data_IF_255433814066
#
_entry.id   IF_255433814066
#
_cell.length_a   1.000
_cell.length_b   1.000
_cell.length_c   1.000
_cell.angle_alpha   90.00
_cell.angle_beta   90.00
_cell.angle_gamma   90.00
#
_symmetry.space_group_name_H-M   'P 1'
#
loop_
_entity.id
_entity.type
_entity.pdbx_description
1 polymer ?
#
# COMPACT_ATOMS: atom_id res chain seq x y z
N UNK A 1 9.06 5.38 -22.91
CA UNK A 1 7.21 5.41 -22.67
C UNK A 1 6.97 4.51 -24.27
N UNK A 2 6.24 3.12 -23.64
CA UNK A 2 5.37 2.37 -24.72
C UNK A 2 4.38 3.08 -25.14
N UNK A 3 3.40 3.46 -24.14
CA UNK A 3 1.87 4.06 -24.47
C UNK A 3 1.87 5.70 -24.46
N UNK A 4 2.10 5.93 -25.60
CA UNK A 4 2.33 7.61 -26.01
C UNK A 4 1.31 8.46 -26.34
N UNK A 5 -0.22 7.59 -26.95
CA UNK A 5 -1.26 7.66 -27.47
C UNK A 5 -2.51 7.40 -26.70
N UNK A 6 -3.45 7.98 -26.15
CA UNK A 6 -4.77 7.90 -25.35
C UNK A 6 -5.55 6.54 -25.81
N UNK A 7 -5.48 6.18 -26.95
CA UNK A 7 -6.16 4.82 -27.35
C UNK A 7 -5.18 3.63 -26.96
N UNK A 8 -3.87 4.18 -27.37
CA UNK A 8 -2.93 2.54 -26.78
C UNK A 8 -2.99 2.60 -24.92
N UNK A 9 -3.43 3.93 -24.04
CA UNK A 9 -3.30 3.98 -22.94
C UNK A 9 -4.71 3.13 -22.90
N UNK A 10 -5.71 3.34 -22.93
CA UNK A 10 -7.23 2.84 -23.06
C UNK A 10 -7.49 1.79 -23.44
N UNK A 11 -6.39 0.99 -24.32
CA UNK A 11 -6.14 -0.59 -24.39
C UNK A 11 -5.20 -0.88 -23.31
N UNK A 12 -4.21 -0.47 -23.11
CA UNK A 12 -3.21 -0.76 -21.73
C UNK A 12 -4.14 -1.25 -20.32
N UNK A 13 -5.00 -0.30 -20.23
CA UNK A 13 -5.80 -0.03 -19.38
C UNK A 13 -6.81 -1.28 -19.17
N UNK A 14 -7.25 -1.74 -20.34
CA UNK A 14 -8.35 -3.04 -20.55
C UNK A 14 -7.49 -4.23 -20.39
N UNK A 15 -6.19 -4.08 -20.92
CA UNK A 15 -5.42 -5.25 -20.95
C UNK A 15 -5.49 -5.74 -19.26
N UNK A 16 -4.55 -4.46 -19.07
CA UNK A 16 -4.36 -4.72 -17.63
C UNK A 16 -5.25 -5.02 -16.31
N UNK A 17 -6.45 -4.51 -16.45
CA UNK A 17 -7.99 -4.80 -15.91
C UNK A 17 -7.81 -6.45 -16.46
N UNK A 18 -8.06 -7.30 -17.42
CA UNK A 18 -8.16 -8.21 -17.87
C UNK A 18 -7.55 -9.35 -17.29
N UNK A 19 -6.07 -8.88 -16.87
CA UNK A 19 -4.87 -9.28 -16.16
C UNK A 19 -4.76 -9.59 -14.84
N UNK A 20 -5.08 -8.61 -14.34
CA UNK A 20 -5.69 -8.54 -13.08
C UNK A 20 -7.14 -9.47 -12.51
N UNK A 21 -8.13 -9.29 -13.49
CA UNK A 21 -9.21 -10.21 -13.28
C UNK A 21 -8.84 -11.81 -13.55
N UNK A 22 -7.52 -12.13 -14.19
CA UNK A 22 -7.19 -13.41 -14.61
C UNK A 22 -6.19 -14.14 -13.72
N UNK A 23 -5.26 -13.06 -12.54
CA UNK A 23 -4.42 -13.39 -11.51
C UNK A 23 -5.37 -13.30 -10.55
N UNK A 24 -6.85 -12.67 -10.42
CA UNK A 24 -7.60 -12.68 -9.68
C UNK A 24 -8.63 -14.05 -8.90
N UNK A 25 -8.38 -14.46 -10.55
CA UNK A 25 -9.34 -15.65 -10.72
C UNK A 25 -7.96 -16.93 -9.79
N UNK A 26 -6.86 -16.76 -10.55
CA UNK A 26 -5.95 -18.09 -10.24
C UNK A 26 -5.71 -17.95 -8.58
N UNK A 27 -5.56 -17.02 -8.26
CA UNK A 27 -4.73 -16.62 -6.76
C UNK A 27 -6.65 -17.32 -5.81
N UNK A 28 -8.29 -17.20 -6.63
CA UNK A 28 -8.86 -18.24 -5.32
C UNK A 28 -8.84 -19.33 -6.28
N UNK A 29 -7.66 -20.30 -6.96
CA UNK A 29 -8.08 -21.59 -7.17
C UNK A 29 -6.45 -21.87 -6.75
N UNK A 30 -5.70 -21.19 -6.75
CA UNK A 30 -4.18 -21.88 -6.51
C UNK A 30 -3.96 -21.62 -4.89
N UNK A 31 -3.29 -22.59 -4.59
CA UNK A 31 -2.84 -22.57 -2.96
C UNK A 31 -2.84 -24.29 -2.71
N UNK A 32 -2.52 -24.64 -1.04
CA UNK A 32 -1.96 -25.92 -1.11
C UNK A 32 -3.17 -26.55 -0.83
N UNK A 33 -4.41 -26.14 -0.63
CA UNK A 33 -5.47 -27.33 -0.99
C UNK A 33 -5.68 -27.58 -2.42
N UNK A 34 -5.26 -28.38 -2.98
CA UNK A 34 -6.00 -29.09 -4.58
C UNK A 34 -7.79 -28.36 -4.72
N UNK A 35 -8.03 -27.32 -5.50
CA UNK A 35 -8.77 -27.39 -6.00
C UNK A 35 -8.83 -26.80 -7.16
N UNK A 36 -10.04 -27.16 -7.94
CA UNK A 36 -10.23 -27.39 -9.57
C UNK A 36 -10.62 -25.76 -9.95
N UNK A 37 -10.71 -25.10 -11.19
CA UNK A 37 -11.70 -24.21 -11.60
C UNK A 37 -13.36 -25.22 -11.69
N UNK A 38 -13.40 -25.89 -11.80
CA UNK A 38 -15.27 -26.41 -11.50
C UNK A 38 -15.00 -26.46 -10.10
N UNK A 39 -14.51 -26.85 -8.82
CA UNK A 39 -14.87 -26.70 -8.04
C UNK A 39 -15.37 -25.16 -7.32
N UNK A 40 -14.30 -24.20 -7.92
CA UNK A 40 -14.87 -22.99 -7.68
C UNK A 40 -15.77 -22.29 -8.38
N UNK A 41 -16.26 -22.67 -9.41
CA UNK A 41 -17.23 -22.38 -9.97
C UNK A 41 -18.35 -22.77 -8.98
N UNK A 42 -18.30 -24.51 -8.72
CA UNK A 42 -19.45 -25.07 -8.34
C UNK A 42 -19.80 -24.28 -6.74
N UNK A 43 -18.74 -23.62 -5.72
CA UNK A 43 -18.64 -22.99 -4.87
C UNK A 43 -19.63 -21.76 -4.52
N UNK A 44 -19.52 -20.75 -5.90
CA UNK A 44 -20.01 -19.74 -5.61
C UNK A 44 -22.07 -19.92 -6.24
N UNK A 45 -21.67 -21.30 -6.75
CA UNK A 45 -23.39 -21.55 -7.79
C UNK A 45 -24.23 -23.04 -6.68
N UNK A 46 -23.20 -23.60 -6.62
CA UNK A 46 -24.12 -24.97 -5.49
C UNK A 46 -23.30 -24.73 -3.82
N UNK A 47 -23.17 -24.06 -3.36
CA UNK A 47 -22.69 -23.91 -1.75
C UNK A 47 -22.88 -25.25 -0.87
N UNK A 48 -22.03 -26.49 -0.85
CA UNK A 48 -22.23 -27.62 -0.18
C UNK A 48 -21.92 -27.88 1.31
N UNK A 49 -21.28 -26.56 1.53
CA UNK A 49 -20.21 -26.65 3.28
C UNK A 49 -19.28 -28.12 2.83
N UNK A 50 -18.48 -28.33 1.71
CA UNK A 50 -17.51 -29.02 1.62
C UNK A 50 -16.22 -28.05 2.34
N UNK A 51 -15.08 -28.81 2.73
CA UNK A 51 -14.10 -28.31 3.13
C UNK A 51 -13.60 -27.20 1.68
N UNK A 52 -13.59 -27.70 0.79
CA UNK A 52 -13.07 -27.03 -0.98
C UNK A 52 -14.03 -26.27 -0.69
N UNK A 53 -14.93 -25.92 -0.50
CA UNK A 53 -15.90 -24.62 -0.67
C UNK A 53 -15.89 -23.41 -0.08
N UNK A 54 -15.17 -24.00 1.53
CA UNK A 54 -15.19 -23.04 2.84
C UNK A 54 -14.41 -22.34 2.57
N UNK A 55 -12.66 -22.67 1.94
CA UNK A 55 -11.79 -22.67 1.44
C UNK A 55 -11.69 -21.57 0.74
N UNK A 56 -12.49 -21.96 -0.41
CA UNK A 56 -12.80 -21.04 -1.75
C UNK A 56 -13.37 -19.83 -0.99
N UNK A 57 -14.37 -19.88 -0.53
CA UNK A 57 -15.42 -18.87 -0.33
C UNK A 57 -14.75 -17.68 1.05
N UNK A 58 -14.52 -18.38 1.94
CA UNK A 58 -14.08 -17.67 3.87
C UNK A 58 -12.51 -17.30 3.62
N UNK A 59 -11.38 -18.53 2.90
CA UNK A 59 -10.12 -18.09 3.12
C UNK A 59 -9.78 -17.53 1.99
N UNK A 60 -9.77 -17.99 0.45
CA UNK A 60 -9.05 -17.82 -0.69
C UNK A 60 -9.69 -16.13 -1.32
N UNK A 61 -11.35 -16.27 -1.34
CA UNK A 61 -12.03 -14.77 -1.73
C UNK A 61 -11.66 -13.47 -0.79
N UNK A 62 -11.99 -13.70 0.49
CA UNK A 62 -11.17 -12.66 0.99
C UNK A 62 -9.98 -11.94 0.87
N UNK A 63 -9.13 -13.09 0.91
CA UNK A 63 -8.06 -12.93 0.52
C UNK A 63 -6.95 -12.19 -0.75
N UNK A 64 -7.78 -12.44 -1.66
CA UNK A 64 -7.91 -11.93 -2.81
C UNK A 64 -8.38 -10.43 -2.92
N UNK A 65 -9.45 -10.28 -2.39
CA UNK A 65 -9.91 -8.91 -2.25
C UNK A 65 -9.47 -7.99 -1.68
N UNK A 66 -8.62 -8.35 -0.36
CA UNK A 66 -7.87 -8.03 0.09
C UNK A 66 -5.99 -7.25 -0.39
N UNK A 67 -6.21 -8.46 -1.10
CA UNK A 67 -4.92 -8.21 -1.57
C UNK A 67 -4.91 -7.06 -2.95
N UNK A 68 -5.96 -7.04 -3.90
CA UNK A 68 -6.07 -6.65 -4.29
C UNK A 68 -6.65 -4.86 -4.41
N UNK A 69 -7.17 -4.22 -3.23
CA UNK A 69 -7.24 -3.02 -2.71
C UNK A 69 -6.40 -2.66 -1.99
N UNK A 70 -5.01 -3.75 -1.52
CA UNK A 70 -4.62 -3.20 -0.48
C UNK A 70 -3.12 -2.47 -1.60
N UNK A 71 -2.80 -3.84 -2.76
CA UNK A 71 -1.91 -3.39 -3.93
C UNK A 71 -2.03 -2.12 -4.18
N UNK A 72 -3.38 -1.69 -4.54
CA UNK A 72 -3.77 -0.99 -5.65
C UNK A 72 -3.54 0.45 -4.52
N UNK A 73 -4.16 0.48 -3.39
CA UNK A 73 -4.07 1.44 -2.29
C UNK A 73 -2.46 2.39 -1.73
N UNK A 74 -1.52 0.86 -2.14
CA UNK A 74 -0.02 1.31 -1.67
C UNK A 74 0.23 1.92 -3.32
N UNK A 75 0.28 1.40 -3.88
CA UNK A 75 0.61 1.73 -4.82
C UNK A 75 0.25 2.89 -5.84
N UNK A 76 -1.24 3.37 -5.74
CA UNK A 76 -1.82 4.88 -5.41
C UNK A 76 -0.88 5.58 -4.11
N UNK A 77 -0.77 5.52 -3.62
CA UNK A 77 -0.16 6.42 -2.02
C UNK A 77 1.41 6.45 -3.07
N UNK A 78 2.01 5.56 -3.09
CA UNK A 78 3.55 5.72 -3.78
C UNK A 78 3.65 6.60 -4.68
N UNK A 79 2.39 6.59 -5.87
CA UNK A 79 2.90 7.61 -6.92
C UNK A 79 2.17 9.06 -6.33
N UNK A 80 1.38 9.42 -5.53
CA UNK A 80 1.66 10.41 -4.43
C UNK A 80 2.50 10.84 -3.98
N UNK A 81 3.06 10.04 -2.79
CA UNK A 81 3.96 10.68 -2.11
C UNK A 81 5.58 10.87 -3.37
N UNK A 82 5.50 10.26 -4.22
CA UNK A 82 6.78 10.60 -5.69
C UNK A 82 6.68 11.50 -6.04
N UNK A 83 5.40 12.52 -6.55
CA UNK A 83 5.33 13.32 -7.30
C UNK A 83 5.34 14.56 -5.82
N UNK A 84 4.84 13.95 -4.45
CA UNK A 84 4.89 14.80 -3.54
C UNK A 84 6.11 15.30 -2.48
N UNK A 85 7.39 14.57 -3.32
CA UNK A 85 8.69 14.35 -2.14
C UNK A 85 9.37 14.59 -3.45
N UNK A 86 8.88 14.83 -4.80
CA UNK A 86 10.08 14.61 -6.19
C UNK A 86 11.02 13.80 -5.80
N UNK A 87 10.58 12.57 -5.08
CA UNK A 87 11.82 11.69 -5.19
C UNK A 87 10.95 10.37 -5.52
N UNK A 88 12.04 9.51 -6.26
CA UNK A 88 11.07 8.05 -6.70
C UNK A 88 11.50 7.15 -6.01
N UNK A 89 12.13 7.29 -4.89
CA UNK A 89 12.25 6.18 -4.28
C UNK A 89 11.58 6.28 -2.95
N UNK A 90 10.29 7.65 -2.94
CA UNK A 90 9.17 7.98 -1.91
C UNK A 90 8.32 6.55 -1.72
N UNK A 91 8.01 6.22 -0.57
CA UNK A 91 6.89 5.24 -0.06
C UNK A 91 6.78 5.79 0.75
N UNK A 92 5.19 4.90 1.29
CA UNK A 92 4.92 5.40 3.08
C UNK A 92 5.65 5.09 4.43
N UNK A 93 6.56 4.51 4.25
CA UNK A 93 7.49 4.18 5.24
C UNK A 93 8.53 5.27 5.30
N UNK A 94 8.79 6.33 4.53
CA UNK A 94 9.41 7.55 4.42
C UNK A 94 8.57 8.48 5.39
N UNK A 95 7.26 8.14 5.31
CA UNK A 95 6.53 9.33 6.10
C UNK A 95 6.53 8.74 7.89
N UNK A 96 6.69 7.24 8.08
CA UNK A 96 7.06 6.82 9.34
C UNK A 96 5.09 6.85 9.77
N UNK A 97 4.36 6.00 8.48
CA UNK A 97 3.25 5.63 8.84
C UNK A 97 2.74 4.60 9.31
N UNK A 98 4.00 3.31 8.67
CA UNK A 98 4.19 1.78 8.92
C UNK A 98 4.68 1.62 10.13
N UNK A 99 5.45 2.77 10.88
CA UNK A 99 6.08 2.41 11.81
C UNK A 99 5.21 3.21 13.16
N UNK A 100 4.63 4.53 12.66
CA UNK A 100 3.63 5.05 13.81
C UNK A 100 1.94 3.52 14.02
N UNK A 101 1.63 2.74 12.80
CA UNK A 101 0.59 2.03 13.01
C UNK A 101 1.24 0.81 13.78
N UNK A 102 2.22 0.55 13.67
CA UNK A 102 3.18 -0.74 14.28
C UNK A 102 2.93 -0.32 16.08
N UNK A 103 3.83 0.85 15.93
CA UNK A 103 3.99 1.64 17.80
C UNK A 103 2.46 1.50 17.93
N UNK A 104 1.40 1.99 17.80
CA UNK A 104 -0.14 2.00 18.58
C UNK A 104 -0.93 0.62 18.46
N UNK A 105 -0.23 -0.21 18.00
CA UNK A 105 -0.72 -1.53 18.28
C UNK A 105 -0.21 -2.67 19.39
N UNK A 106 1.05 -2.16 19.07
CA UNK A 106 2.08 -2.33 20.38
C UNK A 106 1.81 -1.86 21.76
N UNK A 107 1.26 -0.43 21.82
CA UNK A 107 0.87 0.20 23.32
C UNK A 107 -0.46 -0.57 23.07
N UNK A 108 -1.30 -0.96 22.16
CA UNK A 108 -2.61 -1.29 22.45
C UNK A 108 -2.43 -2.92 23.37
N UNK A 109 -1.45 -3.35 22.45
CA UNK A 109 -1.50 -4.65 23.41
C UNK A 109 -0.90 -5.03 24.59
N UNK A 110 0.51 -3.91 24.72
CA UNK A 110 1.09 -3.71 25.76
C UNK A 110 0.27 -3.41 27.34
N UNK A 111 -0.48 -2.20 26.68
CA UNK A 111 -1.32 -1.20 27.83
C UNK A 111 -2.46 -1.53 28.31
N UNK A 112 -3.32 -1.90 27.16
CA UNK A 112 -4.60 -2.34 27.07
C UNK A 112 -4.87 -4.23 27.34
N UNK A 113 -4.18 -4.84 26.83
CA UNK A 113 -4.31 -6.12 26.62
C UNK A 113 -5.29 -6.63 25.34
N UNK A 114 -5.12 -5.86 24.58
CA UNK A 114 -5.96 -6.05 23.08
C UNK A 114 -5.25 -6.67 22.16
N UNK A 115 -6.01 -8.28 21.84
CA UNK A 115 -5.69 -9.00 20.99
C UNK A 115 -5.91 -9.09 20.20
N UNK A 116 -7.62 -8.29 19.48
CA UNK A 116 -8.20 -8.67 18.47
C UNK A 116 -7.64 -8.39 17.37
N UNK A 117 -8.01 -8.71 16.00
CA UNK A 117 -7.27 -8.36 14.58
C UNK A 117 -8.14 -6.81 14.57
N UNK A 118 -9.70 -6.69 14.85
CA UNK A 118 -9.95 -5.46 14.38
C UNK A 118 -9.78 -4.45 15.17
N UNK A 119 -9.23 -5.04 16.48
CA UNK A 119 -8.91 -3.76 17.64
C UNK A 119 -7.25 -3.22 16.74
N UNK A 120 -6.57 -4.06 16.27
CA UNK A 120 -5.46 -3.91 15.21
C UNK A 120 -5.73 -3.21 14.59
N UNK A 121 -6.32 -2.97 13.36
CA UNK A 121 -6.61 -2.65 12.62
C UNK A 121 -7.22 -1.04 12.87
N UNK A 122 -7.62 -0.80 13.79
CA UNK A 122 -8.33 0.42 14.16
C UNK A 122 -6.87 1.24 14.73
N UNK A 123 -6.38 0.67 15.42
CA UNK A 123 -4.88 1.16 16.07
C UNK A 123 -3.93 1.39 15.36
N UNK A 124 -4.02 0.61 14.28
CA UNK A 124 -2.89 0.81 13.23
C UNK A 124 -3.15 2.03 12.73
N UNK A 125 -4.56 2.03 12.00
CA UNK A 125 -4.93 3.07 11.14
C UNK A 125 -4.96 4.24 12.23
N UNK A 126 -5.15 4.14 13.45
CA UNK A 126 -4.90 5.87 14.12
C UNK A 126 -3.58 6.03 14.59
N UNK A 127 -2.57 5.03 14.42
CA UNK A 127 -1.35 5.27 14.41
C UNK A 127 -0.53 5.60 12.76
N UNK A 128 -1.07 5.16 11.96
CA UNK A 128 -0.87 5.76 10.98
C UNK A 128 -1.16 7.08 10.75
N UNK A 129 -2.88 7.70 10.92
CA UNK A 129 -2.95 8.48 10.62
C UNK A 129 -2.15 9.96 11.46
N UNK A 130 -1.94 9.34 12.60
CA UNK A 130 -1.30 10.21 13.65
C UNK A 130 0.11 10.34 13.01
N UNK A 131 1.05 9.41 12.77
CA UNK A 131 2.23 9.78 12.22
C UNK A 131 2.26 10.68 11.02
N UNK A 132 1.02 10.39 9.93
CA UNK A 132 1.29 11.30 8.90
C UNK A 132 1.21 12.70 9.46
N UNK A 133 0.04 12.99 10.29
CA UNK A 133 -0.22 14.68 10.88
C UNK A 133 0.56 15.05 11.15
N UNK A 134 1.59 14.62 12.14
CA UNK A 134 2.63 14.80 12.79
C UNK A 134 3.73 15.57 12.01
N UNK A 135 3.89 14.17 10.74
CA UNK A 135 4.98 14.61 9.80
C UNK A 135 4.58 15.98 9.25
N UNK A 136 3.40 16.19 8.30
CA UNK A 136 3.31 16.77 7.88
C UNK A 136 2.93 18.45 8.56
N UNK A 137 2.70 18.17 10.07
CA UNK A 137 3.11 19.32 10.89
C UNK A 137 4.28 19.87 10.90
N UNK A 138 5.15 18.74 11.47
CA UNK A 138 7.00 19.25 11.55
C UNK A 138 7.18 19.60 10.26
N UNK A 139 6.86 19.05 8.80
CA UNK A 139 7.60 19.61 7.55
C UNK A 139 6.70 21.11 7.52
N UNK A 140 5.97 21.43 7.77
CA UNK A 140 4.78 22.65 7.71
C UNK A 140 5.39 23.58 8.57
N UNK A 141 6.40 23.48 9.34
CA UNK A 141 7.31 24.20 10.22
C UNK A 141 8.10 24.85 9.61
N UNK A 142 8.31 26.26 9.72
CA UNK A 142 8.66 27.71 9.49
C UNK A 142 7.93 28.37 7.93
N UNK A 143 8.70 29.59 7.94
CA UNK A 143 8.55 30.35 6.48
C UNK A 143 8.32 29.83 5.40
N UNK A 144 9.50 28.85 5.17
CA UNK A 144 8.98 28.27 3.71
C UNK A 144 7.94 27.31 3.52
N UNK A 145 7.40 27.16 4.58
CA UNK A 145 6.30 25.92 4.32
C UNK A 145 6.73 24.80 4.36
N UNK A 146 5.68 23.57 3.90
CA UNK A 146 6.22 22.01 3.61
C UNK A 146 7.05 21.95 2.52
N UNK A 147 8.51 21.48 2.67
CA UNK A 147 9.14 21.34 1.59
C UNK A 147 9.38 20.22 1.15
N UNK A 148 10.08 19.15 0.24
CA UNK A 148 10.54 17.94 0.02
C UNK A 148 11.42 17.19 1.43
N UNK A 149 12.51 17.86 1.31
CA UNK A 149 13.67 17.74 2.05
C UNK A 149 12.90 17.82 4.25
N UNK A 150 12.15 18.91 4.11
CA UNK A 150 11.38 18.80 5.68
C UNK A 150 10.79 17.71 5.47
N UNK A 151 9.97 17.36 4.97
CA UNK A 151 9.06 16.04 4.90
C UNK A 151 9.60 14.92 5.30
N UNK A 152 10.60 14.56 4.25
CA UNK A 152 11.15 13.53 4.33
C UNK A 152 12.23 13.61 5.54
N UNK A 153 12.88 14.22 6.34
CA UNK A 153 13.61 14.50 7.62
C UNK A 153 12.70 14.34 8.58
N UNK A 154 11.53 14.72 8.52
CA UNK A 154 10.45 14.74 9.74
C UNK A 154 9.63 13.54 9.98
N UNK A 155 9.91 12.91 8.62
CA UNK A 155 9.01 11.49 8.46
C UNK A 155 10.26 10.42 9.10
N UNK A 156 11.92 10.57 8.48
CA UNK A 156 12.77 9.83 8.93
C UNK A 156 12.63 9.98 10.50
N UNK A 157 12.80 11.23 11.20
CA UNK A 157 12.71 11.02 12.86
C UNK A 157 11.52 9.90 13.75
N UNK A 158 10.38 10.68 12.53
CA UNK A 158 9.51 10.08 13.18
C UNK A 158 9.33 8.69 13.16
N UNK A 159 9.99 8.13 12.01
CA UNK A 159 9.96 6.75 11.77
C UNK A 159 11.02 5.38 12.85
N UNK A 160 11.98 6.65 13.04
CA UNK A 160 13.16 6.15 14.17
C UNK A 160 12.37 5.98 15.60
N UNK A 161 12.14 6.98 15.41
CA UNK A 161 11.36 7.21 17.48
C UNK A 161 10.22 5.99 17.60
N UNK A 162 8.96 6.43 16.97
CA UNK A 162 8.02 4.79 16.84
C UNK A 162 8.93 3.61 16.70
N UNK A 163 9.90 3.64 16.11
CA UNK A 163 10.34 2.41 16.15
C UNK A 163 11.26 1.76 17.46
N UNK A 164 11.61 3.07 17.65
CA UNK A 164 12.44 2.86 19.11
C UNK A 164 11.77 2.23 20.13
N UNK A 165 10.79 3.47 20.41
CA UNK A 165 9.81 3.08 21.22
C UNK A 165 8.99 1.50 21.09
N UNK A 166 8.60 1.26 20.08
CA UNK A 166 8.50 -0.27 19.95
C UNK A 166 9.21 -1.14 19.89
N UNK A 167 10.58 -1.00 19.72
CA UNK A 167 11.02 -1.61 20.21
C UNK A 167 11.50 -1.90 21.76
N UNK A 168 11.54 -1.10 22.09
CA UNK A 168 11.97 -0.93 23.95
C UNK A 168 10.45 -1.24 24.28
N UNK A 169 9.28 -1.58 24.18
CA UNK A 169 8.09 -2.17 24.80
C UNK A 169 8.27 -3.64 24.18
N UNK A 170 9.05 -3.88 23.38
CA UNK A 170 8.54 -5.55 22.47
C UNK A 170 9.50 -6.46 23.80
N UNK A 171 10.64 -5.39 23.75
CA UNK A 171 11.96 -6.07 24.96
C UNK A 171 10.87 -6.41 25.79
N UNK A 172 10.49 -5.80 26.62
CA UNK A 172 9.71 -5.81 27.93
C UNK A 172 8.85 -7.09 28.23
N UNK A 173 8.17 -7.31 26.62
CA UNK A 173 7.19 -8.51 27.16
C UNK A 173 7.53 -9.64 26.07
N UNK A 174 7.97 -10.93 25.81
CA UNK A 174 8.00 -11.74 25.15
C UNK A 174 7.05 -12.46 24.49
N UNK A 175 5.67 -12.27 25.25
CA UNK A 175 4.70 -13.21 24.73
C UNK A 175 4.25 -12.43 23.73
N UNK A 176 3.98 -10.83 24.50
CA UNK A 176 3.73 -9.84 22.79
C UNK A 176 4.47 -9.56 21.10
N UNK A 177 5.68 -9.98 21.50
CA UNK A 177 6.90 -10.15 20.46
C UNK A 177 6.29 -11.17 19.56
N UNK A 178 5.82 -12.47 19.87
CA UNK A 178 5.42 -13.38 18.37
C UNK A 178 4.75 -12.84 18.00
N UNK A 179 3.16 -12.18 18.52
CA UNK A 179 1.96 -12.39 18.01
C UNK A 179 2.36 -10.59 17.27
N UNK A 180 2.97 -9.84 17.49
CA UNK A 180 3.19 -8.44 16.58
C UNK A 180 4.06 -8.50 15.49
N UNK A 181 5.23 -9.66 15.97
CA UNK A 181 5.87 -9.91 14.53
C UNK A 181 5.70 -10.32 14.06
N UNK A 182 4.63 -11.65 13.61
CA UNK A 182 4.14 -11.96 12.89
C UNK A 182 3.21 -11.11 12.21
N UNK A 183 2.24 -10.11 12.93
CA UNK A 183 1.71 -8.82 12.48
C UNK A 183 2.67 -8.29 11.57
N UNK A 184 3.63 -7.52 11.98
CA UNK A 184 4.45 -6.85 11.65
C UNK A 184 5.55 -7.11 10.24
N UNK A 185 4.84 -8.23 9.54
CA UNK A 185 5.92 -8.93 8.63
C UNK A 185 4.79 -8.23 7.54
N UNK A 186 4.07 -7.92 7.82
CA UNK A 186 2.21 -7.67 7.10
C UNK A 186 1.97 -8.96 5.86
N UNK A 187 1.00 -9.09 6.47
CA UNK A 187 0.14 -10.74 5.60
C UNK A 187 -1.53 -10.35 5.81
N UNK A 188 -2.11 -10.67 4.43
CA UNK A 188 -2.99 -11.01 3.70
C UNK A 188 -3.93 -12.21 4.35
N UNK A 189 -3.13 -13.27 4.84
CA UNK A 189 -3.39 -14.44 5.09
C UNK A 189 -4.15 -14.29 6.49
N UNK A 190 -5.33 -14.65 6.91
CA UNK A 190 -6.64 -14.86 8.01
C UNK A 190 -7.02 -13.44 8.13
N UNK A 191 -7.07 -12.75 7.11
CA UNK A 191 -7.64 -10.86 7.20
C UNK A 191 -9.17 -11.60 6.97
N UNK A 192 -10.17 -10.70 7.83
CA UNK A 192 -11.57 -11.05 7.36
C UNK A 192 -12.36 -9.69 6.76
N UNK A 193 -13.05 -10.23 6.06
CA UNK A 193 -13.96 -8.96 5.08
C UNK A 193 -14.46 -8.20 5.87
N UNK A 194 -14.79 -8.05 6.99
CA UNK A 194 -14.81 -7.40 8.08
C UNK A 194 -14.29 -6.51 8.00
N UNK A 195 -12.94 -6.54 8.63
CA UNK A 195 -11.88 -5.57 8.72
C UNK A 195 -12.00 -4.46 7.34
N UNK A 196 -12.01 -5.37 6.31
CA UNK A 196 -11.60 -4.79 4.96
C UNK A 196 -12.98 -3.48 4.70
N UNK A 197 -14.27 -4.20 5.29
CA UNK A 197 -15.02 -3.16 4.64
C UNK A 197 -15.37 -1.99 5.82
N UNK A 198 -14.61 -2.74 6.99
CA UNK A 198 -14.48 -1.43 8.15
C UNK A 198 -13.32 -0.05 7.69
N UNK A 199 -12.13 -0.35 6.90
CA UNK A 199 -12.01 0.52 6.45
C UNK A 199 -11.96 0.88 4.95
N UNK A 200 -13.07 0.49 4.13
CA UNK A 200 -13.13 0.43 2.67
C UNK A 200 -13.66 1.93 2.58
N UNK A 201 -14.20 2.32 3.48
CA UNK A 201 -14.78 4.16 2.73
C UNK A 201 -13.71 4.66 2.42
N UNK A 202 -12.55 4.61 3.63
CA UNK A 202 -11.76 5.42 4.18
C UNK A 202 -10.65 5.37 2.85
N UNK A 203 -10.50 4.24 2.68
CA UNK A 203 -10.10 3.66 0.74
C UNK A 203 -10.41 4.38 -0.28
N UNK A 204 -11.58 4.13 -0.54
CA UNK A 204 -12.49 4.32 -1.49
C UNK A 204 -12.37 6.62 -1.61
N UNK A 205 -12.54 7.16 -0.39
CA UNK A 205 -12.14 8.51 -0.39
C UNK A 205 -11.07 8.99 -0.43
N UNK A 206 -9.62 8.21 -0.13
CA UNK A 206 -8.68 8.53 -0.39
C UNK A 206 -8.48 8.31 -2.14
N UNK A 207 -9.16 6.90 -2.46
CA UNK A 207 -8.94 7.51 -4.19
C UNK A 207 -9.30 8.14 -5.02
N UNK A 208 -10.90 8.82 -4.65
CA UNK A 208 -11.32 9.70 -5.27
C UNK A 208 -10.80 11.09 -5.23
N UNK A 209 -10.40 11.41 -4.18
CA UNK A 209 -9.38 12.25 -3.65
C UNK A 209 -7.66 12.36 -4.71
N UNK A 210 -7.14 11.32 -4.51
CA UNK A 210 -6.65 10.88 -5.81
C UNK A 210 -6.72 11.38 -7.10
N UNK A 211 -7.93 10.96 -7.34
CA UNK A 211 -7.97 10.78 -9.15
C UNK A 211 -8.52 12.60 -8.84
N UNK A 212 -9.37 13.05 -8.05
CA UNK A 212 -9.95 14.73 -8.21
C UNK A 212 -8.29 15.65 -8.41
N UNK A 213 -7.68 15.07 -8.06
CA UNK A 213 -6.38 15.79 -8.24
C UNK A 213 -5.23 15.54 -9.12
N UNK A 214 -5.64 14.91 -9.51
CA UNK A 214 -4.11 14.34 -10.83
C UNK A 214 -4.02 15.49 -11.73
N UNK A 215 -4.91 15.97 -12.32
CA UNK A 215 -4.75 17.49 -13.36
C UNK A 215 -3.74 18.33 -12.52
N UNK A 216 -4.12 18.54 -10.88
CA UNK A 216 -3.45 19.66 -10.18
C UNK A 216 -1.98 18.75 -10.00
N UNK A 217 -2.14 17.88 -9.81
CA UNK A 217 -0.52 17.33 -9.76
C UNK A 217 0.36 17.13 -11.31
N UNK A 218 -0.16 17.16 -12.49
CA UNK A 218 0.65 17.45 -13.64
C UNK A 218 1.03 18.33 -13.70
N UNK A 219 0.55 20.04 -12.95
CA UNK A 219 0.57 20.91 -12.55
C UNK A 219 1.93 21.62 -11.94
N UNK A 220 1.82 20.75 -10.86
CA UNK A 220 3.04 20.73 -9.37
C UNK A 220 3.82 19.97 -9.45
N UNK A 221 4.17 18.46 -10.73
CA UNK A 221 5.33 17.98 -11.31
C UNK A 221 5.97 18.69 -11.92
N UNK A 222 5.36 19.96 -12.55
CA UNK A 222 6.44 20.54 -13.18
C UNK A 222 7.27 21.24 -12.68
N UNK A 223 7.03 21.85 -11.49
CA UNK A 223 7.74 22.60 -10.43
C UNK A 223 6.90 23.59 -9.20
N UNK A 224 7.23 23.71 -8.37
CA UNK A 224 6.58 24.71 -7.25
C UNK A 224 6.37 25.82 -7.68
N UNK A 225 7.14 26.30 -8.06
CA UNK A 225 7.42 27.43 -8.73
C UNK A 225 6.93 27.79 -10.24
N UNK A 226 6.20 27.22 -10.68
CA UNK A 226 5.88 26.89 -11.86
C UNK A 226 4.64 26.53 -11.68
N UNK A 227 3.76 26.29 -10.96
CA UNK A 227 2.59 25.69 -10.51
C UNK A 227 1.95 26.90 -10.00
N UNK A 228 2.95 28.07 -8.88
CA UNK A 228 2.29 29.07 -8.36
C UNK A 228 2.02 30.08 -9.15
N UNK A 229 3.22 30.32 -10.56
CA UNK A 229 3.17 31.06 -11.54
C UNK A 229 1.67 30.90 -12.53
N UNK A 230 1.54 29.68 -12.43
CA UNK A 230 -0.21 29.09 -13.21
C UNK A 230 -1.34 29.30 -12.26
N UNK A 231 -0.94 30.28 -10.87
CA UNK A 231 -2.18 30.68 -10.05
C UNK A 231 -2.68 29.07 -9.27
N UNK A 232 -1.72 28.21 -9.33
CA UNK A 232 -1.91 27.03 -8.54
C UNK A 232 -1.91 27.03 -7.05
N UNK A 233 -2.60 26.61 -6.05
CA UNK A 233 -2.49 27.06 -4.54
C UNK A 233 -1.86 25.55 -4.34
N UNK A 234 -0.56 25.72 -4.31
CA UNK A 234 0.51 24.56 -3.92
C UNK A 234 -0.20 23.93 -2.53
N UNK A 235 -0.09 24.86 -1.73
CA UNK A 235 -0.12 24.26 -0.33
C UNK A 235 -1.44 23.42 -0.27
N UNK A 236 -2.75 23.88 -0.75
CA UNK A 236 -3.90 22.86 -1.08
C UNK A 236 -3.78 21.74 -1.56
N UNK A 237 -2.78 21.37 -2.53
CA UNK A 237 -2.93 20.03 -3.14
C UNK A 237 -1.84 19.48 -2.67
N UNK A 238 -0.47 20.24 -1.63
CA UNK A 238 0.02 18.98 -1.15
C UNK A 238 -1.15 18.61 0.32
N UNK A 239 -1.75 19.62 0.86
CA UNK A 239 -2.93 19.02 1.71
C UNK A 239 -3.53 17.50 1.46
N UNK A 240 -3.72 18.15 0.14
CA UNK A 240 -5.18 17.08 -0.27
C UNK A 240 -4.41 15.44 -0.82
N UNK A 241 -3.03 15.55 -1.04
CA UNK A 241 -1.98 14.46 -1.45
C UNK A 241 -2.13 13.73 -0.04
N UNK A 242 -1.79 14.47 1.30
CA UNK A 242 -1.65 14.01 2.39
C UNK A 242 -2.06 13.67 2.76
N UNK A 243 -3.38 13.53 2.78
CA UNK A 243 -4.79 13.36 3.58
C UNK A 243 -4.92 12.29 2.73
N UNK A 244 -4.90 12.00 1.45
CA UNK A 244 -5.37 11.01 0.59
C UNK A 244 -4.32 9.97 0.58
N UNK A 245 -2.71 10.19 0.87
CA UNK A 245 -1.88 9.20 1.62
C UNK A 245 -2.39 8.44 2.71
N UNK A 246 -2.49 9.16 3.92
CA UNK A 246 -2.79 8.62 5.60
C UNK A 246 -4.25 7.85 4.85
N UNK A 247 -5.10 8.07 4.21
CA UNK A 247 -6.60 7.40 4.06
C UNK A 247 -5.93 5.96 3.52
N UNK A 248 -5.62 6.23 2.24
CA UNK A 248 -5.03 5.35 1.73
C UNK A 248 -4.14 4.23 2.40
N UNK A 249 -2.90 4.26 2.68
CA UNK A 249 -1.84 3.62 3.39
C UNK A 249 -1.90 3.56 4.63
N UNK A 250 -3.22 4.44 5.58
CA UNK A 250 -3.60 3.67 6.37
C UNK A 250 -4.27 2.79 6.94
N UNK A 251 -5.32 2.46 6.08
CA UNK A 251 -6.40 1.67 6.09
C UNK A 251 -5.52 0.49 5.29
N UNK A 252 -4.36 0.86 4.24
CA UNK A 252 -4.14 -0.71 3.80
C UNK A 252 -3.01 -1.11 4.80
N UNK A 253 -2.42 -0.47 5.79
CA UNK A 253 -2.00 -1.38 7.10
C UNK A 253 -2.40 -1.54 8.25
N UNK A 254 -4.07 -1.01 8.61
CA UNK A 254 -4.57 -0.96 9.25
C UNK A 254 -5.50 -2.84 8.81
N UNK A 255 -5.54 -3.17 7.17
CA UNK A 255 -5.93 -4.61 7.00
C UNK A 255 -5.02 -5.59 6.72
N UNK A 256 -3.80 -5.38 6.48
CA UNK A 256 -2.64 -6.16 5.92
C UNK A 256 -1.30 -5.75 6.74
N UNK A 257 -1.60 -5.14 7.71
CA UNK A 257 -0.36 -4.94 8.62
C UNK A 257 1.15 -3.90 7.44
N UNK A 258 1.79 -3.77 8.24
CA UNK A 258 2.97 -3.12 7.14
C UNK A 258 3.75 -3.84 5.46
N UNK A 259 3.50 -3.27 4.82
CA UNK A 259 3.42 -4.27 3.24
C UNK A 259 4.73 -3.14 2.34
N UNK A 260 6.02 -3.03 2.74
CA UNK A 260 6.90 -2.36 1.68
C UNK A 260 7.12 -2.59 0.14
N UNK A 261 7.83 -1.54 -0.60
CA UNK A 261 7.95 -2.09 -1.72
C UNK A 261 7.01 -1.46 -2.93
N UNK A 262 5.53 -1.98 -2.99
CA UNK A 262 4.63 -1.81 -3.69
C UNK A 262 4.46 -0.74 -4.12
N UNK A 263 4.92 0.58 -2.91
CA UNK A 263 4.92 2.15 -3.12
C UNK A 263 6.19 2.65 -4.22
N UNK A 264 6.89 1.56 -4.25
CA UNK A 264 8.43 2.10 -4.68
C UNK A 264 8.09 1.59 -6.48
N UNK A 265 7.97 0.43 -6.99
CA UNK A 265 8.27 -0.92 -7.56
C UNK A 265 6.86 0.34 -8.61
N UNK A 266 5.87 0.16 -8.29
CA UNK A 266 4.80 -0.26 -9.03
C UNK A 266 4.64 1.72 -9.81
N UNK A 267 4.62 2.44 -8.85
CA UNK A 267 4.54 3.89 -9.67
C UNK A 267 5.71 4.17 -10.85
N UNK A 268 7.52 3.28 -10.71
CA UNK A 268 8.70 3.52 -11.60
C UNK A 268 7.96 2.88 -12.56
N UNK A 269 7.45 1.47 -12.69
CA UNK A 269 7.13 0.51 -13.58
C UNK A 269 6.57 1.52 -14.19
N UNK A 270 4.90 2.25 -13.64
CA UNK A 270 3.84 2.32 -14.44
C UNK A 270 4.42 4.21 -15.39
N UNK A 271 5.15 4.61 -14.44
CA UNK A 271 5.80 6.22 -15.20
C UNK A 271 6.65 5.75 -16.92
N UNK A 272 7.16 4.15 -16.56
CA UNK A 272 7.95 3.79 -17.92
C UNK A 272 7.07 3.22 -19.21
N UNK A 273 5.73 2.90 -18.74
CA UNK A 273 4.60 2.24 -19.68
C UNK A 273 4.05 3.57 -20.32
N UNK A 274 3.31 4.75 -19.23
CA UNK A 274 2.81 5.14 -19.78
C UNK A 274 2.87 7.00 -19.44
N UNK A 275 4.44 7.18 -18.96
CA UNK A 275 5.05 8.35 -18.58
C UNK A 275 4.38 9.28 -18.13
N UNK A 276 4.24 10.33 -17.60
CA UNK A 276 4.45 11.50 -16.53
C UNK A 276 3.81 11.87 -15.92
N UNK A 277 2.28 11.76 -17.12
CA UNK A 277 0.66 12.22 -17.06
C UNK A 277 -0.09 11.15 -15.34
N UNK A 278 -0.45 12.07 -14.28
CA UNK A 278 -1.41 11.66 -13.15
C UNK A 278 -2.43 11.28 -13.64
N UNK A 279 -2.76 11.72 -14.85
CA UNK A 279 -4.39 10.87 -14.85
C UNK A 279 -4.53 9.32 -15.23
N UNK A 280 -3.39 9.08 -16.00
CA UNK A 280 -2.87 8.06 -16.53
C UNK A 280 -2.05 7.21 -15.60
N UNK A 281 -1.26 7.87 -14.63
CA UNK A 281 -0.24 6.79 -13.56
C UNK A 281 -1.53 6.60 -12.60
N UNK A 282 -2.47 7.08 -11.96
CA UNK A 282 -3.07 6.38 -10.95
C UNK A 282 -3.77 5.51 -11.29
N UNK A 283 -4.53 5.08 -12.20
CA UNK A 283 -5.41 4.03 -12.42
C UNK A 283 -4.37 2.87 -12.93
N UNK A 284 -3.26 3.20 -13.35
CA UNK A 284 -2.07 2.16 -13.91
C UNK A 284 -1.95 1.55 -12.88
N UNK A 285 -1.15 2.72 -11.79
CA UNK A 285 -0.65 2.29 -10.28
C UNK A 285 -2.04 1.17 -9.50
N UNK A 286 -2.79 1.62 -9.61
CA UNK A 286 -3.71 1.15 -9.08
C UNK A 286 -4.18 -0.63 -9.45
N UNK A 287 -4.32 -0.73 -10.91
CA UNK A 287 -4.18 -2.32 -11.54
C UNK A 287 -3.04 -2.95 -11.45
N UNK A 288 -1.77 -2.19 -11.65
CA UNK A 288 -0.63 -2.84 -11.30
C UNK A 288 -0.36 -3.32 -10.02
N UNK A 289 -0.63 -2.23 -9.01
CA UNK A 289 -0.42 -2.58 -7.73
C UNK A 289 -0.87 -4.12 -6.86
N UNK A 290 -1.94 -4.04 -7.69
CA UNK A 290 -3.57 -5.31 -7.06
C UNK A 290 -2.76 -6.43 -7.62
N UNK A 291 -2.12 -6.62 -9.21
CA UNK A 291 -1.53 -7.36 -9.70
C UNK A 291 -0.03 -7.40 -9.09
N UNK A 292 0.68 -7.48 -8.42
CA UNK A 292 2.01 -7.01 -7.57
C UNK A 292 1.54 -7.70 -6.45
N UNK A 293 0.86 -7.16 -5.78
CA UNK A 293 0.33 -8.02 -4.42
C UNK A 293 -0.60 -9.11 -4.58
N UNK A 294 -0.97 -9.42 -5.41
CA UNK A 294 -1.81 -11.03 -5.60
C UNK A 294 -0.48 -11.83 -6.26
N UNK A 295 0.19 -11.85 -6.83
CA UNK A 295 1.78 -12.47 -7.78
C UNK A 295 2.43 -12.38 -6.14
N UNK A 296 2.63 -11.32 -5.63
CA UNK A 296 3.39 -12.35 -4.14
C UNK A 296 2.77 -12.55 -3.72
N UNK A 297 1.62 -12.51 -3.18
CA UNK A 297 0.74 -13.50 -2.56
C UNK A 297 0.56 -14.96 -2.82
N UNK A 298 0.09 -15.06 -4.39
CA UNK A 298 0.29 -16.39 -4.77
C UNK A 298 1.38 -17.12 -4.53
N UNK A 299 2.85 -16.32 -5.03
CA UNK A 299 3.86 -17.02 -4.39
C UNK A 299 4.62 -17.25 -2.64
N UNK A 300 4.15 -16.55 -1.93
CA UNK A 300 4.35 -16.66 -0.86
C UNK A 300 3.51 -17.94 -0.09
N UNK A 301 2.48 -18.52 -0.95
CA UNK A 301 1.92 -19.12 -0.30
C UNK A 301 2.30 -21.08 -1.08
N UNK A 302 3.47 -20.45 -2.15
CA UNK A 302 3.88 -21.78 -3.26
C UNK A 302 5.13 -22.32 -2.87
N UNK A 303 6.14 -21.27 -1.84
CA UNK A 303 7.57 -21.59 -2.07
C UNK A 303 7.77 -22.86 -1.12
N UNK A 304 7.33 -22.40 0.36
CA UNK A 304 7.42 -23.25 1.61
C UNK A 304 6.11 -24.03 2.12
N UNK A 305 5.72 -24.24 0.80
CA UNK A 305 4.60 -25.83 1.39
C UNK A 305 5.18 -26.82 2.40
N UNK A 306 3.98 -27.13 3.34
CA UNK A 306 2.40 -26.09 3.90
C UNK A 306 2.27 -25.37 4.72
N UNK A 307 3.60 -24.41 4.52
CA UNK A 307 3.62 -23.23 5.67
C UNK A 307 3.77 -21.93 4.61
N UNK A 308 2.71 -21.05 4.88
CA UNK A 308 3.27 -19.60 3.94
C UNK A 308 3.48 -18.65 4.57
N UNK A 309 4.38 -17.95 3.87
CA UNK A 309 5.56 -16.85 3.84
C UNK A 309 4.42 -15.54 4.15
N UNK A 310 4.70 -14.86 5.12
CA UNK A 310 4.12 -13.45 5.51
C UNK A 310 4.68 -12.90 3.53
N UNK A 311 2.92 -11.89 3.16
CA UNK A 311 3.48 -11.38 1.75
C UNK A 311 4.10 -10.31 2.01
N UNK A 312 4.15 -9.63 3.00
CA UNK A 312 5.53 -8.69 3.11
C UNK A 312 6.60 -9.24 3.13
N UNK A 313 7.53 -10.12 3.05
CA UNK A 313 8.36 -10.76 3.16
C UNK A 313 8.31 -10.65 1.45
N UNK A 314 7.48 -11.73 0.45
CA UNK A 314 7.42 -11.72 -0.89
C UNK A 314 7.67 -10.22 -1.67
N UNK A 315 7.15 -9.22 -1.17
CA UNK A 315 7.26 -8.44 -2.04
C UNK A 315 8.53 -7.19 -1.53
N UNK A 316 9.18 -7.80 -0.27
CA UNK A 316 10.59 -7.40 -0.32
C UNK A 316 11.64 -8.24 -1.26
N UNK A 317 11.53 -9.31 -1.27
CA UNK A 317 11.94 -10.23 -1.91
C UNK A 317 12.40 -9.79 -3.38
N UNK A 318 11.26 -9.27 -3.96
CA UNK A 318 10.51 -8.78 -5.63
C UNK A 318 11.32 -7.44 -5.69
N UNK A 319 11.24 -6.11 -4.45
CA UNK A 319 11.11 -5.24 -4.66
C UNK A 319 12.52 -4.82 -4.15
N UNK A 320 13.41 -5.63 -3.03
CA UNK A 320 14.96 -4.83 -3.10
C UNK A 320 15.81 -4.82 -4.20
N UNK A 321 16.14 -6.30 -4.94
CA UNK A 321 16.86 -5.74 -6.31
C UNK A 321 16.43 -4.99 -7.23
N UNK A 322 14.90 -4.55 -7.22
CA UNK A 322 14.31 -3.62 -7.93
C UNK A 322 15.17 -2.05 -7.36
N UNK A 323 14.83 -1.96 -6.08
CA UNK A 323 15.11 -0.82 -5.71
C UNK A 323 17.02 -0.67 -5.61
N UNK A 324 17.49 -1.34 -5.60
CA UNK A 324 19.01 -1.16 -5.38
C UNK A 324 19.39 -0.78 -7.21
N UNK A 325 18.18 -1.63 -8.27
CA UNK A 325 18.76 -1.27 -9.56
C UNK A 325 18.24 0.44 -9.67
N UNK A 326 16.92 0.88 -9.23
CA UNK A 326 16.85 2.25 -9.57
C UNK A 326 17.66 3.24 -8.32
N UNK A 327 17.97 2.69 -7.52
CA UNK A 327 19.26 3.59 -6.72
C UNK A 327 20.57 3.89 -7.74
N UNK A 328 20.80 2.66 -8.08
CA UNK A 328 22.07 2.58 -9.19
C UNK A 328 22.07 3.60 -9.95
N UNK A 329 20.99 3.48 -10.99
CA UNK A 329 20.63 4.41 -12.07
C UNK A 329 20.40 5.72 -12.39
N UNK A 330 19.41 5.93 -10.95
CA UNK A 330 18.63 7.06 -10.99
C UNK A 330 19.62 8.16 -10.45
N UNK A 331 21.01 8.09 -10.77
CA UNK A 331 22.30 9.08 -10.13
C UNK A 331 22.09 9.27 -12.12
N UNK A 332 22.14 8.66 -13.11
CA UNK A 332 22.40 9.09 -14.74
C UNK A 332 21.80 10.05 -15.74
N UNK A 333 20.33 10.44 -14.42
CA UNK A 333 19.25 10.82 -15.51
C UNK A 333 18.75 12.35 -14.93
N UNK A 334 20.00 12.39 -14.91
CA UNK A 334 19.63 14.36 -14.01
C UNK A 334 20.11 15.14 -14.65
#
# INVERSE_FOLDING_TARGET
MLLLNNRRRIIGLIIGLLLLCTIFIFSIVLGYADTSFKTAIKAFQQFNGSNEHIIIKEVRLPRALIGTIVGSSLAITGALLQALTKNPLASPDLLGINSGASFFVIIGLFFFSINSLQAFAWLAFLGAAAAGLIVYFLGSLGNEGLTPIKLTLAGAAMAAMFSSFAHGFLVMNESALEEVLFWMAGSVQGRSLEILFSVLPYMIMGTLLAFLISNKMNVYSMGEDVARGLGQRTGTVKLLIGISVILLSGSAVAVAGPIGFIGIVVPHIVKWLVGNDYRWILPFCGITGGILLLLADIGARLILMPQEVPVGIMTAIIGTPFFIYIARNGGKSS
#
